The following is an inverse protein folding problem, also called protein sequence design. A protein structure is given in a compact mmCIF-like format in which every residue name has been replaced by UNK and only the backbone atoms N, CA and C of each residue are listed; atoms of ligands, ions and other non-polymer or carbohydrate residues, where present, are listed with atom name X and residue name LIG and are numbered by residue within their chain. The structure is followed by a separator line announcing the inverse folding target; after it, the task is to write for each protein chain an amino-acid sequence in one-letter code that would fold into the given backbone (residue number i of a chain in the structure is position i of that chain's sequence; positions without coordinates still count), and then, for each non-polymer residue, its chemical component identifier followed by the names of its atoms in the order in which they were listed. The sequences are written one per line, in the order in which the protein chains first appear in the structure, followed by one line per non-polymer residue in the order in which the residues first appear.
data_IF_801521913010
#
_entry.id   IF_801521913010
#
_cell.length_a   1.000
_cell.length_b   1.000
_cell.length_c   1.000
_cell.angle_alpha   90.00
_cell.angle_beta   90.00
_cell.angle_gamma   90.00
#
_symmetry.space_group_name_H-M   'P 1'
#
loop_
_entity.id
_entity.type
_entity.pdbx_description
1 polymer ?
#
# COMPACT_ATOMS: atom_id res chain seq x y z
N UNK A 1 -10.30 29.52 -5.18
CA UNK A 1 -8.84 30.58 -4.62
C UNK A 1 -8.43 31.27 -5.76
N UNK A 2 -8.21 33.10 -5.21
CA UNK A 2 -7.48 33.90 -6.20
C UNK A 2 -6.30 33.28 -6.51
N UNK A 3 -5.72 33.65 -7.87
CA UNK A 3 -4.57 33.81 -8.60
C UNK A 3 -3.20 34.18 -7.61
N UNK A 4 -3.22 35.17 -7.14
CA UNK A 4 -2.13 36.21 -6.40
C UNK A 4 -2.17 35.61 -5.29
N UNK A 5 -2.78 35.02 -4.51
CA UNK A 5 -2.99 33.44 -3.17
C UNK A 5 -2.30 32.24 -3.57
N UNK A 6 -2.49 31.90 -5.17
CA UNK A 6 -2.10 30.67 -5.54
C UNK A 6 -0.77 31.19 -5.40
N UNK A 7 -0.33 32.13 -6.56
CA UNK A 7 1.29 32.53 -6.43
C UNK A 7 2.25 32.64 -5.40
N UNK A 8 1.49 33.34 -4.24
CA UNK A 8 2.08 33.26 -2.88
C UNK A 8 2.42 31.82 -2.23
N UNK A 9 1.08 31.01 -2.32
CA UNK A 9 1.49 29.60 -1.96
C UNK A 9 2.39 28.94 -2.55
N UNK A 10 2.25 28.73 -3.95
CA UNK A 10 3.69 28.17 -4.86
C UNK A 10 4.81 28.51 -4.97
N UNK A 11 5.09 30.06 -4.39
CA UNK A 11 6.05 30.64 -5.06
C UNK A 11 6.42 31.02 -6.11
N UNK A 12 5.32 31.20 -6.92
CA UNK A 12 5.16 30.89 -8.55
C UNK A 12 5.63 32.24 -9.04
N UNK A 13 5.89 32.97 -10.14
CA UNK A 13 6.40 33.94 -11.26
C UNK A 13 5.39 33.48 -12.16
N UNK A 14 3.84 34.46 -12.36
CA UNK A 14 3.58 34.78 -13.17
C UNK A 14 3.74 35.33 -14.42
N UNK A 15 3.60 34.68 -15.62
CA UNK A 15 4.22 35.28 -16.84
C UNK A 15 3.64 36.25 -17.73
N UNK A 16 2.12 36.21 -17.42
CA UNK A 16 1.50 36.79 -18.01
C UNK A 16 0.07 37.86 -17.44
N UNK A 17 -0.31 39.03 -18.28
CA UNK A 17 -1.39 39.52 -17.43
C UNK A 17 -2.88 38.77 -18.21
N UNK A 18 -2.97 37.98 -17.09
CA UNK A 18 -4.72 37.09 -17.39
C UNK A 18 -5.66 38.07 -17.52
N UNK A 19 -6.56 37.81 -17.82
CA UNK A 19 -8.46 38.53 -17.48
C UNK A 19 -8.57 37.48 -16.64
N UNK A 20 -8.53 36.12 -15.87
CA UNK A 20 -9.20 35.58 -15.02
C UNK A 20 -8.36 35.09 -13.94
N UNK A 21 -9.14 35.83 -12.68
CA UNK A 21 -8.51 35.91 -11.39
C UNK A 21 -8.86 34.96 -10.44
N UNK A 22 -9.18 33.88 -10.27
CA UNK A 22 -9.62 32.70 -9.68
C UNK A 22 -9.21 31.62 -10.36
N UNK A 23 -9.33 30.46 -9.78
CA UNK A 23 -9.42 29.07 -9.26
C UNK A 23 -10.17 28.57 -8.51
N UNK A 24 -10.80 27.30 -9.39
CA UNK A 24 -11.76 26.29 -8.07
C UNK A 24 -11.17 25.05 -7.71
N UNK A 25 -10.34 24.10 -8.44
CA UNK A 25 -9.59 23.15 -8.09
C UNK A 25 -8.15 23.21 -8.43
N UNK A 26 -7.35 22.16 -8.51
CA UNK A 26 -6.28 21.75 -9.55
C UNK A 26 -6.03 19.93 -9.42
N UNK A 27 -5.77 20.02 -10.88
CA UNK A 27 -5.29 18.57 -11.14
C UNK A 27 -3.96 18.78 -12.14
N UNK A 28 -3.59 17.34 -11.82
CA UNK A 28 -2.34 17.15 -12.70
C UNK A 28 -2.27 16.04 -14.08
N UNK A 29 -3.88 15.37 -13.98
CA UNK A 29 -4.30 15.10 -15.06
C UNK A 29 -4.81 15.92 -15.75
N UNK A 30 -4.58 16.23 -17.62
CA UNK A 30 -5.15 17.03 -18.14
C UNK A 30 -7.10 16.13 -18.50
N UNK A 31 -6.50 15.11 -18.43
CA UNK A 31 -7.77 14.59 -19.22
C UNK A 31 -8.98 14.77 -17.88
N UNK A 32 -8.67 15.12 -17.06
CA UNK A 32 -9.92 16.04 -15.63
C UNK A 32 -9.55 17.02 -15.14
N UNK A 33 -9.36 17.55 -15.93
CA UNK A 33 -9.04 19.22 -15.94
C UNK A 33 -10.85 19.78 -16.80
N UNK A 34 -11.23 20.16 -15.65
CA UNK A 34 -12.56 21.12 -15.81
C UNK A 34 -12.62 22.79 -15.95
N UNK A 35 -13.18 23.19 -16.52
CA UNK A 35 -13.38 24.83 -16.07
C UNK A 35 -13.32 25.49 -15.37
N UNK A 36 -12.25 26.20 -15.22
CA UNK A 36 -11.73 27.13 -14.14
C UNK A 36 -10.73 26.38 -12.55
N UNK A 37 -10.57 25.05 -13.54
CA UNK A 37 -9.23 24.16 -12.48
C UNK A 37 -7.86 24.66 -13.17
N UNK A 38 -6.93 24.76 -12.08
CA UNK A 38 -5.73 24.62 -12.02
C UNK A 38 -5.39 23.27 -13.00
N UNK A 39 -4.89 23.75 -13.86
CA UNK A 39 -3.32 22.41 -14.39
C UNK A 39 -2.30 22.54 -14.25
N UNK A 40 -1.65 21.46 -13.72
CA UNK A 40 0.20 21.11 -12.96
C UNK A 40 0.55 20.50 -14.17
N UNK A 41 1.21 21.20 -14.73
CA UNK A 41 1.94 20.69 -15.52
C UNK A 41 3.13 19.87 -15.29
N UNK A 42 3.21 18.34 -15.43
CA UNK A 42 4.95 18.27 -15.82
C UNK A 42 5.52 17.67 -17.03
N UNK A 43 4.61 17.83 -17.78
CA UNK A 43 4.80 17.55 -18.93
C UNK A 43 4.69 18.44 -20.65
N UNK A 44 5.28 19.58 -21.02
CA UNK A 44 4.30 20.45 -22.10
C UNK A 44 3.39 19.87 -23.18
N UNK A 45 3.64 18.35 -23.10
CA UNK A 45 3.09 17.79 -24.41
C UNK A 45 1.07 17.73 -23.42
N UNK A 46 0.81 17.53 -22.01
CA UNK A 46 -0.40 17.77 -21.23
C UNK A 46 -1.01 19.14 -21.36
N UNK A 47 -0.38 20.25 -21.63
CA UNK A 47 -0.74 21.75 -21.54
C UNK A 47 -2.04 21.93 -22.68
N UNK A 48 -1.66 21.62 -23.89
CA UNK A 48 -2.87 21.99 -24.55
C UNK A 48 -4.26 21.50 -24.65
N UNK A 49 -4.00 20.05 -24.05
CA UNK A 49 -5.53 19.17 -23.83
C UNK A 49 -5.76 20.25 -22.29
N UNK A 50 -4.74 20.41 -21.21
CA UNK A 50 -5.62 20.75 -20.29
C UNK A 50 -6.37 22.01 -20.47
N UNK A 51 -5.87 22.90 -21.59
CA UNK A 51 -6.50 24.63 -21.91
C UNK A 51 -7.07 24.22 -22.88
N UNK A 52 -7.52 23.25 -23.51
CA UNK A 52 -9.05 23.08 -24.16
C UNK A 52 -10.15 22.02 -23.20
N UNK A 53 -9.89 21.53 -22.33
CA UNK A 53 -10.59 21.41 -20.98
C UNK A 53 -11.24 22.43 -19.92
N UNK A 54 -10.78 23.57 -20.29
CA UNK A 54 -10.98 24.49 -19.86
C UNK A 54 -9.82 24.99 -18.57
N UNK A 55 -8.55 24.94 -18.34
CA UNK A 55 -8.09 25.35 -17.21
C UNK A 55 -7.96 26.88 -17.33
N UNK A 56 -8.09 27.84 -16.26
CA UNK A 56 -7.55 28.74 -15.77
C UNK A 56 -6.82 29.28 -15.37
N UNK A 57 -5.62 28.20 -15.25
CA UNK A 57 -4.49 28.73 -14.79
C UNK A 57 -3.34 27.40 -15.08
N UNK A 58 -2.27 27.57 -15.85
CA UNK A 58 -1.60 26.60 -15.50
C UNK A 58 0.39 26.70 -15.17
N UNK A 59 0.90 26.03 -14.46
CA UNK A 59 1.83 26.04 -13.29
C UNK A 59 3.04 24.97 -13.96
N UNK A 60 3.57 25.22 -14.56
CA UNK A 60 4.75 24.58 -15.34
C UNK A 60 5.95 25.18 -14.69
N UNK A 61 6.89 24.14 -14.45
CA UNK A 61 8.91 24.06 -14.27
C UNK A 61 9.12 25.11 -15.63
N UNK A 62 8.99 25.00 -16.49
CA UNK A 62 9.79 25.21 -17.61
C UNK A 62 8.68 26.22 -18.17
N UNK A 63 9.13 27.61 -19.19
CA UNK A 63 8.66 28.22 -19.95
C UNK A 63 7.66 27.66 -21.00
N UNK A 64 7.06 27.73 -21.03
CA UNK A 64 6.25 27.61 -22.18
C UNK A 64 5.34 28.10 -23.75
N UNK A 65 5.32 28.45 -24.86
CA UNK A 65 4.21 29.19 -25.48
C UNK A 65 2.74 29.68 -24.97
N UNK A 66 2.74 30.84 -24.66
CA UNK A 66 1.01 31.45 -24.34
C UNK A 66 0.00 31.20 -25.53
N UNK A 67 -0.60 29.44 -25.15
CA UNK A 67 -1.39 29.23 -26.30
C UNK A 67 -2.62 30.62 -25.92
N UNK A 68 -3.29 30.98 -24.42
CA UNK A 68 -4.17 31.33 -24.17
C UNK A 68 -3.89 32.36 -23.09
N UNK A 69 -4.29 33.89 -23.51
CA UNK A 69 -3.25 34.71 -22.93
C UNK A 69 -4.56 35.56 -21.70
N UNK A 70 -5.83 34.68 -21.50
CA UNK A 70 -6.76 34.71 -20.78
C UNK A 70 -6.42 34.67 -19.82
N UNK A 71 -5.78 32.96 -19.68
CA UNK A 71 -5.46 32.15 -18.23
C UNK A 71 -4.37 32.34 -18.01
N UNK A 72 -4.21 32.46 -16.01
CA UNK A 72 -3.05 32.27 -15.96
C UNK A 72 -1.87 31.70 -16.18
N UNK A 73 -0.50 32.22 -16.42
CA UNK A 73 0.72 31.20 -16.84
C UNK A 73 1.45 31.31 -15.23
N UNK A 74 1.87 30.25 -14.50
CA UNK A 74 3.17 30.41 -13.67
C UNK A 74 3.59 29.64 -13.72
N UNK A 75 4.97 30.05 -13.68
CA UNK A 75 6.80 29.55 -13.33
C UNK A 75 6.61 29.44 -12.39
N UNK A 76 7.27 27.99 -11.67
CA UNK A 76 7.27 27.54 -10.44
C UNK A 76 8.58 27.27 -10.46
N UNK A 77 10.01 27.05 -9.08
CA UNK A 77 10.93 26.42 -9.35
C UNK A 77 11.06 24.72 -9.38
N UNK A 78 10.42 24.14 -8.70
CA UNK A 78 9.53 23.14 -8.29
C UNK A 78 8.44 22.52 -8.58
N UNK A 79 8.14 21.26 -9.60
CA UNK A 79 6.48 21.18 -9.69
C UNK A 79 5.90 20.44 -8.74
N UNK A 80 6.09 19.49 -7.96
CA UNK A 80 6.32 18.64 -6.91
C UNK A 80 6.27 18.94 -5.81
N UNK A 81 7.20 20.34 -5.57
CA UNK A 81 6.96 21.13 -3.92
C UNK A 81 5.57 22.19 -4.30
N UNK A 82 5.30 22.65 -5.35
CA UNK A 82 4.49 23.34 -5.27
C UNK A 82 2.50 22.26 -5.31
N UNK A 83 2.92 21.31 -5.82
CA UNK A 83 1.52 20.45 -5.76
C UNK A 83 1.63 20.31 -3.75
N UNK A 84 2.61 20.10 -3.11
CA UNK A 84 2.97 19.46 -1.77
C UNK A 84 2.39 20.93 -0.91
N UNK A 85 2.73 22.13 -1.42
CA UNK A 85 2.24 23.09 -0.88
C UNK A 85 0.66 23.55 -1.18
N UNK A 86 0.27 23.28 -2.43
CA UNK A 86 -1.29 23.56 -2.41
C UNK A 86 -2.37 22.35 -1.60
N UNK A 87 -1.73 21.09 -1.44
CA UNK A 87 -2.56 20.22 -0.77
C UNK A 87 -2.40 20.34 0.85
N UNK A 88 -1.15 21.07 1.59
CA UNK A 88 -0.74 21.61 2.61
C UNK A 88 -2.02 23.02 2.90
N UNK A 89 -2.25 23.88 2.11
CA UNK A 89 -2.90 24.95 1.94
C UNK A 89 -4.67 24.27 2.09
N UNK A 90 -5.05 23.13 1.49
CA UNK A 90 -6.22 22.63 1.45
C UNK A 90 -6.41 21.75 2.97
N UNK A 91 -5.39 21.04 3.18
CA UNK A 91 -5.37 20.37 4.59
C UNK A 91 -5.34 21.18 5.34
N UNK A 92 -4.81 22.23 5.58
CA UNK A 92 -5.16 23.16 6.69
C UNK A 92 -6.33 23.61 6.92
N UNK A 93 -7.44 23.45 6.46
CA UNK A 93 -8.84 23.68 6.44
C UNK A 93 -9.85 22.22 7.20
N UNK A 94 -8.44 21.68 7.21
CA UNK A 94 -9.85 20.20 7.80
C UNK A 94 -9.38 19.80 9.28
N UNK A 95 -10.48 19.59 10.51
CA UNK A 95 -9.67 18.94 11.06
C UNK A 95 -9.42 17.30 11.31
N UNK A 96 -8.40 17.16 10.61
CA UNK A 96 -7.95 15.65 10.18
C UNK A 96 -6.84 14.98 11.66
N UNK A 97 -6.78 13.71 11.69
CA UNK A 97 -5.93 12.90 11.69
C UNK A 97 -4.83 12.19 10.51
N UNK A 98 -3.56 12.02 10.93
CA UNK A 98 -2.58 11.51 9.90
C UNK A 98 -1.85 10.41 10.46
N UNK A 99 -1.26 8.97 10.25
CA UNK A 99 -1.19 8.13 10.35
C UNK A 99 0.28 7.58 9.74
N UNK A 100 1.04 8.00 10.38
CA UNK A 100 2.09 6.61 9.55
C UNK A 100 1.97 5.42 10.23
N UNK A 101 2.12 4.45 8.88
CA UNK A 101 2.38 2.87 9.62
C UNK A 101 2.90 2.42 8.81
N UNK A 102 3.49 1.29 9.58
CA UNK A 102 3.97 -0.18 8.40
C UNK A 102 3.34 -0.79 7.74
N UNK A 103 3.83 -1.76 6.64
CA UNK A 103 3.21 -2.61 5.85
C UNK A 103 1.88 -3.12 6.19
N UNK A 104 2.18 -4.20 7.13
CA UNK A 104 1.36 -4.61 7.69
C UNK A 104 -0.01 -4.45 8.26
N UNK A 105 0.20 -3.14 9.61
CA UNK A 105 -0.80 -2.25 9.95
C UNK A 105 -1.76 -1.46 8.61
N UNK A 106 -0.91 -1.43 7.99
CA UNK A 106 -1.72 -0.38 6.81
C UNK A 106 -2.73 -1.81 5.74
N UNK A 107 -2.42 -2.46 5.87
CA UNK A 107 -3.42 -3.53 4.88
C UNK A 107 -4.39 -4.34 5.76
N UNK A 108 -3.85 -4.74 7.27
CA UNK A 108 -4.89 -4.80 8.32
C UNK A 108 -5.43 -3.70 8.40
N UNK A 109 -5.51 -2.50 8.53
CA UNK A 109 -6.73 -1.11 8.70
C UNK A 109 -7.15 -1.47 7.27
N UNK A 110 -6.63 -1.64 6.47
CA UNK A 110 -7.87 -1.73 4.72
C UNK A 110 -8.76 -2.79 4.80
N UNK A 111 -8.23 -4.09 5.45
CA UNK A 111 -9.62 -5.01 5.31
C UNK A 111 -10.66 -4.74 6.51
N UNK A 112 -10.16 -4.26 7.27
CA UNK A 112 -11.61 -4.01 8.35
C UNK A 112 -11.89 -2.37 8.21
N UNK A 113 -11.49 -1.42 7.59
CA UNK A 113 -11.75 -0.04 7.17
C UNK A 113 -13.37 -0.19 6.35
N UNK A 114 -13.51 -1.45 5.61
CA UNK A 114 -14.43 -1.48 4.61
C UNK A 114 -16.16 -1.80 5.16
N UNK A 115 -15.92 -1.77 6.77
CA UNK A 115 -17.35 -2.10 7.56
C UNK A 115 -17.49 -0.92 8.67
N UNK A 116 -16.48 0.24 8.73
CA UNK A 116 -16.60 0.69 9.74
C UNK A 116 -17.36 2.70 8.86
N UNK A 117 -18.26 3.10 9.67
CA UNK A 117 -18.80 4.21 9.65
C UNK A 117 -17.29 5.79 9.34
N UNK A 118 -16.32 5.34 10.08
CA UNK A 118 -15.11 5.88 10.47
C UNK A 118 -14.70 6.43 8.81
N UNK A 119 -14.21 7.80 8.40
CA UNK A 119 -13.41 7.80 7.32
C UNK A 119 -12.39 7.67 6.92
N UNK A 120 -12.10 6.45 6.45
CA UNK A 120 -10.36 6.72 6.48
C UNK A 120 -10.18 6.84 4.98
N UNK A 121 -9.17 6.91 4.82
CA UNK A 121 -8.10 7.70 3.69
C UNK A 121 -6.91 6.81 3.57
N UNK A 122 -6.63 6.58 2.72
CA UNK A 122 -5.56 5.17 2.04
C UNK A 122 -4.42 5.93 0.92
N UNK A 123 -3.50 6.63 1.83
CA UNK A 123 -2.49 7.57 0.91
C UNK A 123 -1.46 6.07 0.45
N UNK A 124 -1.13 6.61 -1.06
CA UNK A 124 0.11 5.33 -1.32
C UNK A 124 1.30 6.19 -1.27
N UNK A 125 2.01 5.73 -1.91
CA UNK A 125 3.40 6.08 -1.80
C UNK A 125 3.99 7.04 -3.04
N UNK A 126 2.78 7.57 -3.34
CA UNK A 126 3.07 8.67 -4.40
C UNK A 126 2.36 9.86 -4.51
N UNK A 127 2.40 11.21 -4.61
CA UNK A 127 1.77 12.51 -4.65
C UNK A 127 0.77 12.10 -5.61
N UNK A 128 0.79 11.93 -6.81
CA UNK A 128 -0.43 11.67 -7.64
C UNK A 128 -1.11 10.60 -7.31
N UNK A 129 -1.27 9.59 -6.63
CA UNK A 129 -2.02 9.32 -5.84
C UNK A 129 -2.89 9.94 -4.99
N UNK A 130 -2.12 11.24 -3.94
CA UNK A 130 -3.04 11.91 -3.15
C UNK A 130 -3.76 12.97 -3.53
N UNK A 131 -3.30 13.47 -4.85
CA UNK A 131 -3.98 14.36 -5.80
C UNK A 131 -5.49 13.50 -5.93
N UNK A 132 -5.57 12.59 -6.25
CA UNK A 132 -6.85 12.24 -6.76
C UNK A 132 -7.63 11.69 -5.45
N UNK A 133 -7.20 11.80 -4.43
CA UNK A 133 -8.33 11.65 -3.18
C UNK A 133 -8.23 12.99 -2.02
N UNK A 134 -7.80 14.14 -2.72
CA UNK A 134 -7.65 15.20 -1.76
C UNK A 134 -8.95 15.66 -2.06
N UNK A 135 -9.55 16.04 -2.87
CA UNK A 135 -10.92 16.31 -3.10
C UNK A 135 -11.96 15.73 -2.47
N UNK A 136 -11.82 14.52 -2.01
CA UNK A 136 -12.77 13.79 -1.41
C UNK A 136 -12.54 14.02 0.29
N UNK A 137 -11.90 14.84 0.58
CA UNK A 137 -11.13 15.05 2.17
C UNK A 137 -11.89 15.90 2.96
N UNK A 138 -12.46 15.14 4.09
CA UNK A 138 -13.75 15.91 4.65
C UNK A 138 -13.27 16.05 6.57
N UNK A 139 -13.96 17.18 7.45
CA UNK A 139 -13.68 16.95 8.84
C UNK A 139 -13.60 15.86 9.14
N UNK A 140 -12.66 15.53 9.55
CA UNK A 140 -12.54 14.03 11.46
C UNK A 140 -12.46 12.96 10.16
N UNK A 141 -12.11 13.23 9.10
CA UNK A 141 -10.89 12.24 7.87
C UNK A 141 -9.85 11.63 8.82
N UNK A 142 -9.23 10.70 9.21
CA UNK A 142 -8.19 9.82 8.87
C UNK A 142 -7.44 8.89 8.21
N UNK A 143 -6.13 9.54 7.70
CA UNK A 143 -5.19 9.27 7.07
C UNK A 143 -4.42 8.51 7.20
N UNK A 144 -4.28 7.79 6.68
CA UNK A 144 -3.03 6.18 6.71
C UNK A 144 -1.83 6.06 5.31
N UNK A 145 -0.55 6.47 5.76
CA UNK A 145 0.14 5.93 4.92
C UNK A 145 1.59 5.50 5.14
N UNK A 146 2.29 4.68 4.16
CA UNK A 146 3.02 3.32 4.74
C UNK A 146 4.05 4.41 4.47
N UNK A 147 4.31 5.92 3.26
CA UNK A 147 5.45 6.68 3.26
C UNK A 147 5.08 8.25 4.01
N UNK A 148 6.72 8.13 5.40
CA UNK A 148 6.75 8.86 6.27
C UNK A 148 7.09 10.00 5.93
N UNK A 149 7.94 10.11 5.31
CA UNK A 149 8.30 11.50 4.25
C UNK A 149 7.53 11.90 3.89
N UNK A 150 6.73 11.62 2.83
CA UNK A 150 5.39 12.19 1.91
C UNK A 150 4.46 12.75 2.83
N UNK A 151 3.90 11.96 3.80
CA UNK A 151 3.14 12.30 4.57
C UNK A 151 3.66 13.23 5.62
N UNK A 152 4.56 13.83 6.09
CA UNK A 152 5.31 14.66 7.24
C UNK A 152 5.80 16.00 6.10
N UNK A 153 5.81 15.66 4.74
CA UNK A 153 5.89 17.06 3.73
C UNK A 153 4.26 17.79 3.69
N UNK A 154 3.42 16.81 3.71
CA UNK A 154 1.97 17.32 3.63
C UNK A 154 1.26 17.33 4.63
N UNK A 155 1.48 16.71 5.75
CA UNK A 155 0.96 17.14 7.13
C UNK A 155 1.69 17.02 8.15
N UNK A 156 2.47 18.29 8.84
CA UNK A 156 3.26 17.76 9.62
C UNK A 156 3.09 17.31 10.87
N UNK A 157 1.80 17.73 11.07
CA UNK A 157 1.37 16.69 12.70
C UNK A 157 0.50 15.48 12.80
N UNK A 158 1.81 14.56 12.07
CA UNK A 158 1.04 12.81 12.07
C UNK A 158 1.95 12.16 13.02
N UNK A 159 1.45 10.99 13.46
CA UNK A 159 1.22 10.12 14.75
C UNK A 159 2.09 8.76 13.92
N UNK A 160 2.79 8.39 15.04
CA UNK A 160 3.34 6.80 14.60
C UNK A 160 2.18 5.83 15.19
N UNK A 161 1.88 5.35 13.86
CA UNK A 161 0.20 4.09 14.21
C UNK A 161 1.43 2.75 14.87
N UNK A 162 2.81 2.75 14.88
CA UNK A 162 3.62 1.44 15.21
C UNK A 162 4.29 1.66 16.84
N UNK A 163 2.99 1.71 17.93
CA UNK A 163 3.48 2.07 19.34
C UNK A 163 3.40 0.70 19.63
N UNK A 164 4.33 0.38 20.89
CA UNK A 164 4.30 -1.11 21.48
C UNK A 164 3.24 -1.81 22.28
N UNK A 165 2.41 -2.69 21.71
CA UNK A 165 1.81 -3.23 22.49
C UNK A 165 1.51 -4.52 23.42
N UNK A 166 1.61 -4.94 24.50
CA UNK A 166 1.87 -5.81 25.85
C UNK A 166 0.47 -6.79 25.66
N UNK A 167 0.49 -7.79 25.01
CA UNK A 167 -0.10 -8.97 25.23
C UNK A 167 0.12 -10.30 26.18
N UNK A 168 -0.62 -11.05 26.46
CA UNK A 168 0.13 -11.98 27.90
C UNK A 168 -0.52 -13.34 27.31
N UNK A 169 0.11 -14.54 28.00
CA UNK A 169 -0.46 -16.05 27.65
C UNK A 169 -0.09 -16.63 26.57
N UNK A 170 0.88 -16.08 25.64
CA UNK A 170 1.04 -16.21 23.99
C UNK A 170 1.48 -17.97 24.59
N UNK A 171 0.03 -18.63 23.38
CA UNK A 171 0.53 -20.03 23.05
C UNK A 171 0.67 -19.83 21.27
N UNK A 172 2.19 -20.38 20.68
CA UNK A 172 2.16 -20.12 19.07
C UNK A 172 1.42 -22.06 19.43
N UNK A 173 0.77 -22.38 18.92
CA UNK A 173 -0.12 -23.85 18.15
C UNK A 173 1.25 -24.23 16.94
N UNK A 174 0.80 -23.06 16.02
CA UNK A 174 2.24 -23.37 14.88
C UNK A 174 3.15 -21.88 14.46
N UNK A 175 3.39 -21.76 13.33
CA UNK A 175 3.81 -20.43 12.80
C UNK A 175 2.73 -19.46 12.30
N UNK A 176 2.03 -20.30 12.29
CA UNK A 176 0.45 -19.58 11.47
C UNK A 176 -1.24 -19.52 12.62
N UNK A 177 -0.27 -20.23 13.61
CA UNK A 177 -1.65 -20.21 14.36
C UNK A 177 -1.37 -20.04 15.73
N UNK A 178 -2.37 -18.57 16.95
CA UNK A 178 -1.61 -18.18 18.24
C UNK A 178 -3.00 -18.29 19.11
N UNK A 179 -2.54 -18.56 20.23
CA UNK A 179 -3.50 -17.71 21.15
C UNK A 179 -2.41 -17.21 22.21
N UNK A 180 -3.82 -16.38 22.70
CA UNK A 180 -2.44 -15.22 23.91
C UNK A 180 -4.23 -14.66 24.40
N UNK A 181 -4.06 -13.93 25.40
CA UNK A 181 -4.58 -12.88 26.33
C UNK A 181 -4.22 -11.12 26.03
N UNK A 182 -5.49 -10.47 25.28
CA UNK A 182 -5.19 -8.80 25.26
C UNK A 182 -5.82 -7.93 26.21
N UNK A 183 -5.64 -7.47 27.05
CA UNK A 183 -6.51 -7.20 28.41
C UNK A 183 -7.55 -7.97 28.70
N UNK A 184 -8.69 -7.96 28.54
CA UNK A 184 -10.26 -8.93 29.30
C UNK A 184 -9.89 -10.10 28.33
N UNK A 185 -9.66 -10.25 27.30
CA UNK A 185 -9.50 -10.77 25.89
C UNK A 185 -9.02 -11.88 25.48
N UNK A 186 -9.40 -13.32 25.75
CA UNK A 186 -8.43 -14.63 24.85
C UNK A 186 -8.81 -14.69 23.54
N UNK A 187 -7.87 -14.47 22.89
CA UNK A 187 -8.01 -14.98 21.69
C UNK A 187 -7.45 -16.41 21.30
N UNK A 188 -8.44 -17.20 21.14
CA UNK A 188 -8.02 -18.60 20.76
C UNK A 188 -8.11 -19.30 19.48
N UNK A 189 -6.66 -19.94 19.29
CA UNK A 189 -6.04 -20.07 17.70
C UNK A 189 -6.23 -19.33 16.71
N UNK A 190 -5.93 -18.11 16.75
CA UNK A 190 -6.14 -17.51 15.82
C UNK A 190 -5.59 -17.63 15.12
N UNK A 191 -5.59 -17.31 13.33
CA UNK A 191 -4.67 -18.16 11.89
C UNK A 191 -4.21 -17.06 11.58
N UNK A 192 -3.07 -16.53 12.47
CA UNK A 192 -2.36 -15.08 12.37
C UNK A 192 -0.96 -15.69 13.17
N UNK A 193 0.33 -15.38 11.79
CA UNK A 193 1.51 -15.45 12.63
C UNK A 193 1.75 -14.30 14.03
N UNK A 194 2.55 -15.15 14.69
CA UNK A 194 3.12 -13.74 16.05
C UNK A 194 3.27 -13.06 15.43
N UNK A 195 4.37 -12.93 14.56
CA UNK A 195 5.18 -11.67 14.32
C UNK A 195 4.00 -10.38 13.80
N UNK A 196 2.89 -10.69 13.35
CA UNK A 196 1.95 -9.88 13.36
C UNK A 196 0.76 -9.28 14.44
N UNK A 197 1.13 -10.13 15.73
CA UNK A 197 0.43 -9.70 17.17
C UNK A 197 0.31 -8.37 17.03
N UNK A 198 1.26 -7.64 17.24
CA UNK A 198 1.03 -5.88 17.08
C UNK A 198 0.20 -5.68 16.79
N UNK A 199 0.91 -5.59 15.56
CA UNK A 199 -0.35 -5.10 14.48
C UNK A 199 -1.78 -5.23 14.14
N UNK A 200 -1.91 -6.43 14.48
CA UNK A 200 -3.57 -6.79 14.65
C UNK A 200 -4.06 -5.97 15.75
N UNK A 201 -3.46 -5.88 16.98
CA UNK A 201 -3.78 -5.02 17.99
C UNK A 201 -4.36 -3.92 18.61
N UNK A 202 -3.19 -3.57 17.58
CA UNK A 202 -2.84 -1.60 16.61
C UNK A 202 -4.36 -1.53 16.32
N UNK A 203 -4.61 -2.28 15.59
CA UNK A 203 -5.67 -1.96 14.23
C UNK A 203 -7.20 -2.71 15.25
N UNK A 204 -7.19 -3.68 15.96
CA UNK A 204 -8.14 -4.08 16.96
C UNK A 204 -8.48 -2.71 17.80
N UNK A 205 -7.65 -1.71 18.68
CA UNK A 205 -7.80 -1.05 19.63
C UNK A 205 -8.25 0.36 18.50
N UNK A 206 -7.87 0.61 17.52
CA UNK A 206 -8.45 1.32 16.69
C UNK A 206 -9.93 1.91 16.56
N UNK A 207 -10.40 0.31 16.23
CA UNK A 207 -11.83 0.42 15.67
C UNK A 207 -12.21 -0.20 16.95
N UNK A 208 -12.00 0.18 18.31
CA UNK A 208 -12.67 0.07 19.72
C UNK A 208 -12.91 -1.60 19.45
N UNK A 209 -12.20 -2.42 19.42
CA UNK A 209 -12.75 -3.95 19.82
C UNK A 209 -13.76 -4.40 18.73
N UNK A 210 -14.00 -3.81 17.92
CA UNK A 210 -15.58 -3.60 17.15
C UNK A 210 -14.65 -4.21 15.69
N UNK A 211 -14.60 -5.54 15.99
CA UNK A 211 -14.10 -6.04 14.43
C UNK A 211 -14.54 -7.49 14.35
N UNK A 212 -14.73 -8.15 12.69
CA UNK A 212 -14.87 -9.26 12.46
C UNK A 212 -13.96 -10.00 12.07
N UNK A 213 -13.43 -10.94 13.44
CA UNK A 213 -12.05 -11.59 13.15
C UNK A 213 -12.48 -12.99 11.89
N UNK A 214 -13.35 -13.11 11.25
CA UNK A 214 -12.93 -13.62 10.32
C UNK A 214 -12.69 -13.22 9.02
N UNK A 215 -12.55 -11.73 9.19
CA UNK A 215 -12.28 -11.17 7.69
C UNK A 215 -10.20 -10.78 7.91
N UNK A 216 -9.75 -11.75 9.05
CA UNK A 216 -8.51 -11.87 8.96
C UNK A 216 -7.95 -12.89 8.16
N UNK A 217 -8.80 -13.70 7.69
CA UNK A 217 -8.62 -14.90 6.63
C UNK A 217 -8.00 -14.07 5.21
N UNK A 218 -8.35 -12.90 4.72
CA UNK A 218 -7.84 -11.67 3.76
C UNK A 218 -6.61 -11.33 4.12
N UNK A 219 -6.15 -11.57 5.42
CA UNK A 219 -4.72 -11.01 5.65
C UNK A 219 -3.08 -11.98 4.96
N UNK A 220 -2.49 -11.33 4.26
CA UNK A 220 -2.32 -12.40 3.46
C UNK A 220 -0.70 -12.26 3.12
N UNK A 221 -0.12 -11.93 4.78
CA UNK A 221 1.34 -12.15 5.09
C UNK A 221 1.61 -12.80 6.05
N UNK A 222 2.72 -13.97 5.31
CA UNK A 222 2.97 -15.18 6.69
C UNK A 222 2.00 -16.44 6.36
N UNK A 223 0.68 -16.16 4.66
CA UNK A 223 -0.08 -16.84 4.97
C UNK A 223 0.53 -18.55 4.60
N UNK A 224 0.16 -19.40 5.06
CA UNK A 224 0.22 -20.66 4.26
C UNK A 224 -0.24 -20.84 3.22
N UNK A 225 -0.18 -21.62 2.24
CA UNK A 225 -0.73 -22.70 1.51
C UNK A 225 -0.34 -24.00 1.92
N UNK A 226 -1.03 -25.00 2.36
CA UNK A 226 -0.61 -26.00 2.37
C UNK A 226 -0.90 -27.13 1.63
N UNK A 227 0.09 -28.16 1.20
CA UNK A 227 -0.20 -28.86 0.17
C UNK A 227 0.03 -30.41 0.55
N UNK A 228 -0.60 -31.42 -0.14
CA UNK A 228 -0.34 -32.73 -0.18
C UNK A 228 1.17 -33.07 -0.68
N UNK A 229 1.19 -34.66 -0.97
CA UNK A 229 2.51 -35.17 -1.71
C UNK A 229 2.16 -34.80 -2.92
N UNK A 230 0.79 -34.78 -3.91
CA UNK A 230 0.84 -34.49 -5.04
C UNK A 230 0.92 -32.85 -5.55
N UNK A 231 1.50 -32.21 -4.70
CA UNK A 231 1.41 -30.80 -4.32
C UNK A 231 0.15 -29.99 -4.66
N UNK A 232 -1.10 -30.51 -4.70
CA UNK A 232 -2.49 -29.97 -4.08
C UNK A 232 -2.75 -29.20 -3.00
N UNK A 233 -3.56 -28.82 -3.20
CA UNK A 233 -4.15 -27.10 -1.76
C UNK A 233 -4.52 -28.52 -0.73
N UNK A 234 -4.64 -28.64 0.16
CA UNK A 234 -5.38 -29.10 1.17
C UNK A 234 -5.56 -27.83 2.17
N UNK A 235 -6.30 -28.47 3.07
CA UNK A 235 -6.85 -27.76 4.07
C UNK A 235 -5.49 -26.99 5.20
N UNK A 236 -5.96 -26.03 5.87
CA UNK A 236 -4.86 -25.62 7.09
C UNK A 236 -4.33 -26.61 7.92
N UNK A 237 -3.07 -26.78 8.22
CA UNK A 237 -2.71 -27.39 9.06
C UNK A 237 -2.79 -29.18 8.82
N UNK A 238 -3.36 -29.43 7.44
CA UNK A 238 -3.34 -31.06 6.87
C UNK A 238 -2.19 -31.60 6.59
N UNK A 239 -1.16 -30.60 6.74
CA UNK A 239 -0.05 -31.27 6.02
C UNK A 239 1.05 -30.52 6.42
N UNK A 240 2.65 -30.75 6.97
CA UNK A 240 3.57 -30.31 7.01
C UNK A 240 4.36 -30.01 5.61
N UNK A 241 3.89 -29.41 4.67
CA UNK A 241 4.40 -28.64 3.52
C UNK A 241 3.54 -27.56 3.00
N UNK A 242 4.16 -26.61 3.05
CA UNK A 242 3.99 -25.86 2.88
C UNK A 242 4.64 -24.15 2.00
N UNK A 243 3.91 -23.47 1.46
CA UNK A 243 4.14 -22.48 0.78
C UNK A 243 3.57 -21.05 1.44
N UNK A 244 5.16 -20.15 1.65
CA UNK A 244 4.25 -18.82 2.36
C UNK A 244 4.90 -18.14 0.74
N UNK A 245 4.32 -16.80 0.42
CA UNK A 245 4.50 -15.63 -0.60
C UNK A 245 4.75 -14.44 0.32
N UNK A 246 6.05 -13.27 -0.31
CA UNK A 246 6.12 -12.22 0.28
C UNK A 246 6.27 -11.39 -1.02
N UNK A 247 5.85 -10.01 -1.30
CA UNK A 247 6.06 -9.18 -2.11
C UNK A 247 6.86 -7.77 -1.58
N UNK A 248 6.41 -7.75 -0.38
CA UNK A 248 6.78 -6.52 0.72
C UNK A 248 8.64 -7.26 0.81
N UNK A 249 9.66 -6.79 0.12
CA UNK A 249 10.67 -6.92 0.61
C UNK A 249 11.17 -6.37 2.15
N UNK A 250 10.61 -5.35 2.45
CA UNK A 250 10.70 -4.89 4.28
C UNK A 250 10.47 -6.37 4.83
N UNK A 251 9.96 -6.56 4.73
CA UNK A 251 9.10 -7.77 5.44
C UNK A 251 9.78 -9.41 5.66
N UNK A 252 10.82 -9.23 4.38
CA UNK A 252 11.52 -10.70 4.14
C UNK A 252 12.70 -10.96 4.96
N UNK A 253 13.04 -10.14 5.26
CA UNK A 253 14.28 -10.42 5.92
C UNK A 253 13.85 -11.14 7.59
N UNK A 254 12.66 -10.11 8.05
CA UNK A 254 11.87 -10.76 9.45
C UNK A 254 11.16 -12.13 9.81
N UNK A 255 10.83 -12.07 8.32
CA UNK A 255 9.43 -12.97 8.11
C UNK A 255 10.59 -14.94 8.00
N UNK A 256 11.63 -14.77 7.15
CA UNK A 256 13.14 -15.89 6.91
C UNK A 256 13.79 -16.12 8.62
N UNK A 257 14.02 -15.07 8.93
CA UNK A 257 14.32 -15.23 10.57
C UNK A 257 13.56 -15.94 11.26
N UNK A 258 12.19 -15.72 11.65
CA UNK A 258 11.08 -16.02 12.05
C UNK A 258 10.96 -17.60 11.94
N UNK A 259 11.01 -17.73 10.54
CA UNK A 259 10.96 -18.91 9.66
C UNK A 259 11.95 -19.84 10.30
N UNK A 260 13.17 -19.50 10.02
CA UNK A 260 14.64 -20.59 10.36
C UNK A 260 14.46 -20.82 12.10
N UNK A 261 14.20 -20.13 12.56
CA UNK A 261 14.47 -20.02 14.22
C UNK A 261 13.37 -21.10 14.57
N UNK A 262 11.99 -21.01 13.82
CA UNK A 262 11.29 -21.97 14.59
C UNK A 262 10.71 -23.13 13.82
N UNK A 263 11.53 -23.03 12.14
CA UNK A 263 11.78 -24.69 11.54
C UNK A 263 12.66 -25.23 11.82
N UNK A 264 13.84 -25.23 12.57
CA UNK A 264 15.11 -25.33 12.18
C UNK A 264 15.62 -26.43 11.53
N UNK A 265 14.89 -27.42 11.83
CA UNK A 265 15.17 -28.64 10.95
C UNK A 265 14.75 -29.19 9.47
N UNK A 266 13.43 -28.22 9.28
CA UNK A 266 12.89 -28.33 7.89
C UNK A 266 13.47 -28.03 6.69
N UNK A 267 13.43 -28.83 5.49
CA UNK A 267 13.97 -28.62 4.44
C UNK A 267 13.27 -27.06 3.87
N UNK A 268 13.81 -25.89 4.06
CA UNK A 268 13.63 -24.81 3.49
C UNK A 268 13.61 -24.45 1.72
N UNK A 269 12.95 -24.48 0.87
CA UNK A 269 13.40 -23.98 -0.68
C UNK A 269 12.99 -22.13 -0.44
N UNK A 270 14.09 -21.58 -0.81
CA UNK A 270 13.73 -19.73 -1.46
C UNK A 270 13.51 -19.90 -2.92
N UNK A 271 12.72 -19.09 -3.36
CA UNK A 271 12.14 -19.27 -5.03
C UNK A 271 11.92 -17.43 -4.89
N UNK A 272 12.62 -16.93 -6.00
CA UNK A 272 12.07 -15.25 -6.28
C UNK A 272 11.91 -15.59 -7.89
N UNK A 273 11.15 -14.05 -8.01
CA UNK A 273 11.09 -13.77 -9.39
C UNK A 273 12.29 -12.99 -10.15
N UNK A 274 13.04 -12.91 -9.09
CA UNK A 274 14.52 -12.10 -9.50
C UNK A 274 15.64 -11.70 -8.73
N UNK A 275 16.94 -11.43 -8.35
CA UNK A 275 17.54 -11.74 -7.52
C UNK A 275 17.27 -11.51 -6.19
N UNK A 276 17.52 -11.66 -5.26
CA UNK A 276 16.83 -10.54 -4.11
C UNK A 276 18.23 -10.98 -2.99
N UNK A 277 18.72 -9.92 -2.61
CA UNK A 277 19.68 -9.87 -1.59
C UNK A 277 19.45 -10.21 -0.10
N UNK A 278 18.01 -9.95 -0.07
CA UNK A 278 17.66 -10.56 1.19
C UNK A 278 17.66 -12.15 1.52
N UNK A 279 18.03 -12.95 0.28
CA UNK A 279 18.04 -14.25 0.33
C UNK A 279 19.79 -14.75 0.15
N UNK A 280 20.52 -15.48 1.19
CA UNK A 280 21.57 -16.20 0.97
C UNK A 280 21.88 -16.39 -0.17
N UNK A 281 22.90 -17.49 -1.16
CA UNK A 281 22.95 -17.48 -2.18
C UNK A 281 22.10 -18.82 -2.60
N UNK A 282 21.55 -19.53 -1.78
CA UNK A 282 21.03 -20.64 -2.18
C UNK A 282 19.42 -20.19 -2.39
N UNK A 283 18.62 -19.13 -3.55
CA UNK A 283 17.61 -19.00 -3.91
C UNK A 283 17.84 -19.50 -5.11
N UNK A 284 16.46 -19.81 -5.78
CA UNK A 284 16.08 -20.44 -7.27
C UNK A 284 15.29 -19.51 -8.08
N UNK A 285 15.45 -19.03 -8.70
CA UNK A 285 15.13 -17.90 -9.77
C UNK A 285 14.35 -18.54 -10.75
N UNK A 286 12.53 -17.85 -10.83
CA UNK A 286 11.71 -18.47 -11.60
C UNK A 286 11.51 -17.50 -11.95
N UNK A 287 11.00 -17.44 -13.54
CA UNK A 287 9.74 -16.27 -14.10
C UNK A 287 8.87 -16.55 -14.14
N UNK A 288 8.13 -17.59 -14.10
CA UNK A 288 6.54 -18.06 -13.96
C UNK A 288 6.33 -19.19 -12.80
N UNK A 289 5.12 -19.17 -12.88
CA UNK A 289 4.14 -20.02 -12.22
C UNK A 289 4.52 -21.51 -12.70
N UNK A 290 4.31 -21.79 -13.68
CA UNK A 290 4.58 -22.97 -14.60
C UNK A 290 6.59 -23.26 -13.72
N UNK A 291 7.47 -23.10 -14.36
CA UNK A 291 9.08 -23.10 -13.90
C UNK A 291 8.66 -23.34 -11.96
N UNK A 292 8.04 -22.36 -11.53
CA UNK A 292 7.92 -22.77 -10.17
C UNK A 292 7.03 -24.07 -9.63
N UNK A 293 6.01 -24.64 -10.36
CA UNK A 293 6.08 -26.05 -10.11
C UNK A 293 6.68 -27.08 -10.42
N UNK A 294 8.02 -26.90 -11.98
CA UNK A 294 8.18 -27.67 -12.11
C UNK A 294 9.84 -28.22 -11.07
N UNK A 295 10.03 -26.82 -10.24
CA UNK A 295 11.03 -26.80 -9.09
C UNK A 295 10.30 -27.42 -7.87
N UNK A 296 8.85 -27.00 -7.69
CA UNK A 296 8.42 -27.83 -6.30
C UNK A 296 8.00 -29.62 -6.89
N UNK A 297 8.24 -30.18 -7.87
CA UNK A 297 8.11 -31.62 -8.50
C UNK A 297 9.41 -32.03 -8.41
N UNK A 298 10.83 -31.34 -8.71
CA UNK A 298 11.51 -31.70 -8.63
C UNK A 298 12.71 -31.83 -7.23
N UNK A 299 12.01 -30.79 -6.28
CA UNK A 299 13.24 -30.86 -4.85
C UNK A 299 11.99 -31.12 -3.71
N UNK A 300 12.20 -32.02 -3.00
CA UNK A 300 11.68 -32.50 -1.69
C UNK A 300 12.28 -31.41 -1.06
N UNK A 301 11.00 -30.93 -0.31
CA UNK A 301 10.93 -29.32 0.73
C UNK A 301 10.11 -30.02 1.86
N UNK A 302 10.06 -29.18 3.08
CA UNK A 302 8.55 -29.11 3.47
C UNK A 302 8.19 -27.74 3.80
N UNK A 303 9.16 -26.52 3.71
CA UNK A 303 8.52 -24.77 3.28
C UNK A 303 9.39 -24.40 2.07
N UNK A 304 8.77 -23.32 1.41
CA UNK A 304 8.89 -22.93 0.22
C UNK A 304 8.44 -21.50 0.61
N UNK A 305 9.49 -20.60 0.77
CA UNK A 305 9.23 -19.10 0.56
C UNK A 305 9.62 -18.76 -0.60
N UNK A 306 8.25 -17.66 -1.31
CA UNK A 306 8.42 -17.30 -2.45
C UNK A 306 8.12 -15.54 -2.01
N UNK A 307 9.37 -14.88 -3.62
CA UNK A 307 9.49 -13.68 -3.33
C UNK A 307 9.15 -13.07 -4.72
N UNK A 308 8.05 -12.57 -5.33
CA UNK A 308 7.44 -11.73 -6.11
C UNK A 308 6.31 -12.67 -7.14
N UNK A 309 5.71 -13.58 -6.36
CA UNK A 309 4.26 -14.11 -6.87
C UNK A 309 3.52 -13.60 -5.80
N UNK A 310 2.38 -13.20 -5.89
CA UNK A 310 1.16 -13.33 -5.01
C UNK A 310 0.89 -14.95 -4.56
N UNK A 311 -0.03 -14.39 -3.38
CA UNK A 311 -0.49 -15.88 -2.64
C UNK A 311 -1.86 -16.30 -3.90
N UNK A 312 -2.49 -15.40 -4.47
CA UNK A 312 -3.55 -16.06 -5.27
C UNK A 312 -2.40 -16.36 -6.66
N UNK A 313 -1.89 -16.15 -7.25
CA UNK A 313 -0.88 -16.33 -8.91
C UNK A 313 -0.77 -18.07 -8.49
N UNK A 314 0.43 -18.08 -6.76
CA UNK A 314 0.22 -19.58 -6.31
C UNK A 314 -0.79 -20.58 -6.28
N UNK A 315 -1.91 -20.06 -5.72
CA UNK A 315 -3.35 -20.79 -5.72
C UNK A 315 -3.73 -20.94 -6.51
N UNK A 316 -3.78 -20.19 -7.92
CA UNK A 316 -4.66 -20.61 -8.86
C UNK A 316 -3.58 -21.39 -9.99
N UNK A 317 -1.82 -21.08 -9.98
CA UNK A 317 -1.64 -22.09 -10.45
C UNK A 317 -1.46 -23.60 -10.28
N UNK A 318 -1.34 -24.10 -8.45
CA UNK A 318 -1.44 -25.60 -8.06
C UNK A 318 -2.89 -25.52 -8.56
N UNK A 319 -3.99 -25.02 -8.54
CA UNK A 319 -5.43 -25.24 -8.84
C UNK A 319 -5.11 -25.48 -9.99
N UNK A 320 -4.77 -25.38 -11.02
CA UNK A 320 -5.00 -25.79 -12.49
C UNK A 320 -4.32 -27.15 -12.61
N UNK A 321 -3.24 -27.55 -11.90
CA UNK A 321 -3.31 -28.94 -12.36
C UNK A 321 -4.49 -29.98 -11.81
N UNK A 322 -5.79 -29.91 -11.52
CA UNK A 322 -6.77 -31.02 -11.14
C UNK A 322 -7.51 -30.78 -12.36
N UNK A 323 -7.92 -30.11 -12.88
CA UNK A 323 -8.29 -30.23 -14.46
C UNK A 323 -7.82 -30.57 -15.80
N UNK A 324 -6.29 -30.78 -15.47
CA UNK A 324 -5.75 -31.84 -16.66
C UNK A 324 -5.45 -32.73 -16.27
N UNK A 325 -5.47 -33.54 -15.23
CA UNK A 325 -5.24 -34.98 -14.82
C UNK A 325 -6.43 -35.80 -14.96
N UNK A 326 -7.95 -35.07 -15.26
CA UNK A 326 -8.82 -35.66 -15.27
C UNK A 326 -9.88 -35.94 -16.63
N UNK A 327 -8.97 -35.90 -17.55
CA UNK A 327 -9.12 -36.13 -19.17
C UNK A 327 -8.37 -37.61 -19.95
N UNK A 328 -7.70 -38.66 -19.23
CA UNK A 328 -7.39 -39.78 -19.57
C UNK A 328 -7.83 -40.80 -18.46
#
# INVERSE_FOLDING_TARGET
MQISSLIDIIDGRLLNSPSISFIYSFKTDPSKVKEGDLFIARTINDIPLAVQNGAFAIVSQDIHPIIDKEIAWIKVLDVDLSIIQLIRFKLANYNIKAYHCNNASYDLMKIYSQTTSKNIKFISNNLDSFIKNIDDIQDNDVIFSRNKELLEKIYPNIEAFDYKIKYANLIEHSLFEVSFTYKDIYFSKLKLSKIYIEDFLRVYDFFNKDIDLLKLKSFNYFKPLFLDKSLEIIEFGKSDKFIITQNNLELVASEISYLKNKFKYAKTLFITSKYSQHLEKNQIIVKTTDELKEILKKNSFNAVYVIGFTYDEIAQALQKLEKQASLF
#
